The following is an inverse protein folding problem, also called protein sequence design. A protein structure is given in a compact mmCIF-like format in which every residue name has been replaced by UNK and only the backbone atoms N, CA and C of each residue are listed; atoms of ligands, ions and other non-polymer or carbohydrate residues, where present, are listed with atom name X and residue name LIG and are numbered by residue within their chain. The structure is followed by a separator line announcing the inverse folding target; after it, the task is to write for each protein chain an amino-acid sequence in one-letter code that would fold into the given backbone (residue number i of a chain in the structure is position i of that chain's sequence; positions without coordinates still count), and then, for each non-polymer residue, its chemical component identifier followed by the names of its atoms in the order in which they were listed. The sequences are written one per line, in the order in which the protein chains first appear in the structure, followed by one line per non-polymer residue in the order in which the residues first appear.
data_IF_306012795536
#
_entry.id   IF_306012795536
#
_cell.length_a   1.000
_cell.length_b   1.000
_cell.length_c   1.000
_cell.angle_alpha   90.00
_cell.angle_beta   90.00
_cell.angle_gamma   90.00
#
_symmetry.space_group_name_H-M   'P 1'
#
loop_
_entity.id
_entity.type
_entity.pdbx_description
1 polymer ?
#
# COMPACT_ATOMS: atom_id res chain seq x y z
N UNK A 1 50.46 73.80 24.06
CA UNK A 1 49.75 73.73 22.34
C UNK A 1 49.13 72.61 22.17
N UNK A 2 47.99 72.99 22.01
CA UNK A 2 46.85 71.85 21.71
C UNK A 2 46.51 71.86 20.17
N UNK A 3 46.75 70.97 19.61
CA UNK A 3 46.32 70.42 18.19
C UNK A 3 45.14 69.59 18.46
N UNK A 4 44.11 70.43 17.62
CA UNK A 4 42.97 69.75 17.02
C UNK A 4 42.91 69.02 15.79
N UNK A 5 42.18 68.03 15.86
CA UNK A 5 42.41 66.47 14.88
C UNK A 5 40.58 67.31 14.14
N UNK A 6 40.68 67.35 12.86
CA UNK A 6 39.23 67.36 12.25
C UNK A 6 38.20 65.55 12.03
N UNK A 7 37.33 65.84 12.63
CA UNK A 7 36.99 64.37 12.03
C UNK A 7 36.07 64.82 10.69
N UNK A 8 36.17 63.78 9.65
CA UNK A 8 34.90 63.65 8.49
C UNK A 8 33.83 63.41 8.90
N UNK A 9 33.14 63.86 8.42
CA UNK A 9 31.31 63.30 8.46
C UNK A 9 31.17 62.42 6.96
N UNK A 10 31.28 61.58 7.18
CA UNK A 10 30.14 60.78 5.81
C UNK A 10 28.98 59.94 6.14
N UNK A 11 28.27 60.59 5.78
CA UNK A 11 26.50 59.91 5.76
C UNK A 11 26.50 58.72 4.69
N UNK A 12 26.82 57.47 5.04
CA UNK A 12 26.45 56.49 4.17
C UNK A 12 25.26 56.04 4.26
N UNK A 13 23.55 56.16 4.16
CA UNK A 13 22.43 55.20 4.24
C UNK A 13 22.80 53.78 3.38
N UNK A 14 22.39 52.73 3.86
CA UNK A 14 22.44 51.70 3.18
C UNK A 14 21.45 51.84 2.42
N UNK A 15 21.30 51.59 1.25
CA UNK A 15 19.57 50.85 0.25
C UNK A 15 19.25 49.91 0.68
N UNK A 16 17.71 50.20 0.95
CA UNK A 16 16.47 49.55 0.74
C UNK A 16 16.64 48.95 -0.42
N UNK A 17 17.08 47.61 -0.31
CA UNK A 17 16.26 46.38 -2.09
C UNK A 17 16.98 45.65 -1.20
N UNK A 18 16.07 44.10 -0.46
CA UNK A 18 16.13 42.85 -0.66
C UNK A 18 15.35 42.79 0.20
N UNK A 19 14.01 43.20 0.31
CA UNK A 19 13.00 41.47 0.83
C UNK A 19 11.90 41.59 0.23
N UNK A 20 11.76 42.40 -1.52
CA UNK A 20 10.87 42.19 -2.36
C UNK A 20 10.82 40.81 -3.44
N UNK A 21 12.32 40.39 -3.02
CA UNK A 21 12.52 39.32 -4.36
C UNK A 21 12.12 38.15 -4.01
N UNK A 22 12.32 37.46 -2.50
CA UNK A 22 11.55 36.22 -1.87
C UNK A 22 9.83 35.89 -2.14
N UNK A 23 8.91 36.85 -1.73
CA UNK A 23 7.70 36.91 -1.51
C UNK A 23 7.48 35.98 -2.81
N UNK A 24 7.78 37.45 -4.13
CA UNK A 24 7.80 36.97 -5.26
C UNK A 24 7.92 35.69 -6.52
N UNK A 25 9.05 35.13 -5.88
CA UNK A 25 9.57 33.59 -5.89
C UNK A 25 9.01 32.35 -5.15
N UNK A 26 8.32 32.89 -4.36
CA UNK A 26 7.65 31.90 -3.24
C UNK A 26 6.18 31.95 -3.79
N UNK A 27 5.94 32.74 -4.21
CA UNK A 27 3.82 32.88 -5.18
C UNK A 27 4.44 32.37 -6.32
N UNK A 28 5.17 32.34 -6.88
CA UNK A 28 5.22 32.44 -8.51
C UNK A 28 5.84 30.92 -8.29
N UNK A 29 6.63 29.74 -7.61
CA UNK A 29 6.39 28.26 -7.09
C UNK A 29 5.07 27.95 -6.72
N UNK A 30 4.96 28.41 -5.54
CA UNK A 30 2.88 28.22 -5.57
C UNK A 30 2.12 28.02 -7.02
N UNK A 31 1.92 29.01 -7.61
CA UNK A 31 1.51 29.26 -8.75
C UNK A 31 1.63 27.72 -10.25
N UNK A 32 2.88 27.13 -9.89
CA UNK A 32 2.86 26.38 -11.08
C UNK A 32 2.33 24.65 -10.52
N UNK A 33 2.35 24.65 -9.41
CA UNK A 33 1.89 23.62 -8.94
C UNK A 33 0.53 23.33 -9.16
N UNK A 34 -0.37 22.45 -9.19
CA UNK A 34 -1.62 22.08 -9.40
C UNK A 34 -1.88 22.18 -8.10
N UNK A 35 -3.03 22.37 -7.17
CA UNK A 35 -3.23 22.12 -5.80
C UNK A 35 -3.51 20.51 -5.73
N UNK A 36 -3.94 19.76 -6.89
CA UNK A 36 -3.93 18.04 -6.14
C UNK A 36 -2.23 17.70 -6.57
N UNK A 37 -1.91 18.07 -7.46
CA UNK A 37 -0.24 17.91 -7.29
C UNK A 37 0.56 18.03 -5.79
N UNK A 38 0.27 19.02 -5.00
CA UNK A 38 0.84 19.22 -3.33
C UNK A 38 -0.20 18.31 -2.88
N UNK A 39 -1.19 17.98 -2.69
CA UNK A 39 -1.76 17.06 -2.12
C UNK A 39 -1.38 15.99 -2.13
N UNK A 40 -1.16 15.43 -3.35
CA UNK A 40 -0.24 14.17 -3.52
C UNK A 40 0.94 13.75 -3.12
N UNK A 41 1.81 14.71 -3.18
CA UNK A 41 3.34 14.76 -2.40
C UNK A 41 3.25 15.15 -1.09
N UNK A 42 2.18 15.86 -0.53
CA UNK A 42 1.93 16.00 0.93
C UNK A 42 1.83 14.42 1.98
N UNK A 43 2.38 14.71 3.21
CA UNK A 43 2.08 13.73 4.05
C UNK A 43 0.59 13.78 4.86
N UNK A 44 0.71 12.81 4.72
CA UNK A 44 -0.66 12.65 5.31
C UNK A 44 -1.02 13.02 7.07
N UNK A 45 0.11 13.15 7.55
CA UNK A 45 0.21 13.52 9.37
C UNK A 45 -0.27 15.34 9.12
N UNK A 46 -0.37 15.35 7.60
CA UNK A 46 -0.56 17.13 8.01
C UNK A 46 -1.47 17.60 7.18
N UNK A 47 -2.36 16.64 6.73
CA UNK A 47 -3.49 16.95 5.84
C UNK A 47 -5.17 17.09 7.03
N UNK A 48 -5.32 18.41 6.42
CA UNK A 48 -6.85 18.82 7.31
C UNK A 48 -8.12 18.09 6.79
N UNK A 49 -9.22 18.10 7.52
CA UNK A 49 -10.16 17.33 7.47
C UNK A 49 -10.60 17.54 5.89
N UNK A 50 -10.74 18.49 5.06
CA UNK A 50 -10.94 18.73 3.40
C UNK A 50 -10.12 18.33 2.91
N UNK A 51 -8.92 18.30 3.44
CA UNK A 51 -7.84 17.47 2.12
C UNK A 51 -7.79 16.13 2.44
N UNK A 52 -8.25 15.39 3.23
CA UNK A 52 -9.14 13.96 3.59
C UNK A 52 -10.24 13.54 2.55
N UNK A 53 -10.98 14.50 2.31
CA UNK A 53 -12.05 14.17 1.63
C UNK A 53 -11.82 14.67 0.04
N UNK A 54 -10.73 15.42 -0.46
CA UNK A 54 -10.47 14.73 -1.52
C UNK A 54 -9.59 13.75 -1.85
N UNK A 55 -8.50 13.60 -0.97
CA UNK A 55 -7.61 11.92 -1.06
C UNK A 55 -8.77 10.76 -1.08
N UNK A 56 -9.97 11.02 -0.56
CA UNK A 56 -11.05 10.05 -0.80
C UNK A 56 -11.34 9.70 -2.24
N UNK A 57 -11.74 11.18 -2.96
CA UNK A 57 -12.10 11.02 -4.46
C UNK A 57 -10.46 10.83 -5.32
N UNK A 58 -9.28 10.77 -4.78
CA UNK A 58 -8.32 10.56 -5.54
C UNK A 58 -8.24 8.54 -5.13
N UNK A 59 -8.40 8.44 -3.94
CA UNK A 59 -8.31 6.49 -3.90
C UNK A 59 -9.48 6.16 -4.76
N UNK A 60 -10.49 6.94 -4.88
CA UNK A 60 -12.04 5.88 -5.38
C UNK A 60 -11.23 5.74 -7.08
N UNK A 61 -10.43 6.65 -7.26
CA UNK A 61 -10.24 6.24 -8.91
C UNK A 61 -8.51 5.21 -8.74
N UNK A 62 -7.77 5.18 -7.52
CA UNK A 62 -7.06 4.43 -7.80
C UNK A 62 -7.54 2.61 -7.79
N UNK A 63 -7.20 1.91 -8.95
CA UNK A 63 -7.39 0.48 -9.22
C UNK A 63 -6.13 -0.36 -8.78
N UNK A 64 -6.47 -0.76 -7.37
CA UNK A 64 -5.96 -1.91 -6.65
C UNK A 64 -5.85 -2.76 -7.72
N UNK A 65 -5.05 -3.60 -8.50
CA UNK A 65 -5.51 -4.92 -9.58
C UNK A 65 -4.39 -5.47 -9.07
N UNK A 66 -4.44 -7.21 -8.13
CA UNK A 66 -3.33 -7.62 -8.13
C UNK A 66 -3.04 -8.23 -9.73
N UNK A 67 -1.69 -8.08 -10.12
CA UNK A 67 -0.96 -9.16 -10.46
C UNK A 67 -1.46 -9.95 -11.61
N UNK A 68 -1.66 -9.96 -12.78
CA UNK A 68 -2.40 -11.60 -13.39
C UNK A 68 -1.24 -12.51 -13.39
N UNK A 69 -2.11 -14.38 -12.91
CA UNK A 69 -1.22 -15.17 -12.99
C UNK A 69 -2.23 -16.12 -14.23
N UNK A 70 -1.30 -17.08 -15.08
CA UNK A 70 -1.92 -17.84 -14.93
C UNK A 70 -2.01 -19.15 -14.35
N UNK A 71 -3.37 -19.76 -14.87
CA UNK A 71 -3.69 -20.83 -13.54
C UNK A 71 -3.55 -22.24 -14.04
N UNK A 72 -3.58 -23.16 -13.53
CA UNK A 72 -3.73 -24.51 -14.03
C UNK A 72 -4.89 -25.05 -14.87
N UNK A 73 -6.29 -24.03 -14.64
CA UNK A 73 -7.27 -24.13 -14.82
C UNK A 73 -7.34 -24.20 -16.66
N UNK A 74 -7.93 -24.86 -17.29
CA UNK A 74 -7.77 -24.24 -18.78
C UNK A 74 -9.19 -23.76 -19.24
N UNK A 75 -9.15 -22.66 -20.13
CA UNK A 75 -10.91 -21.87 -20.23
C UNK A 75 -10.76 -22.60 -21.82
N UNK A 76 -12.01 -22.53 -22.46
CA UNK A 76 -12.30 -22.35 -23.76
C UNK A 76 -11.48 -21.37 -24.32
N UNK A 77 -11.42 -21.23 -25.49
CA UNK A 77 -10.55 -20.33 -26.50
C UNK A 77 -10.73 -20.93 -28.25
N UNK A 78 -10.25 -20.01 -29.08
CA UNK A 78 -10.50 -19.43 -29.67
C UNK A 78 -8.73 -20.20 -30.88
N UNK A 79 -7.63 -20.43 -30.37
CA UNK A 79 -6.84 -20.57 -30.28
C UNK A 79 -5.99 -20.88 -29.14
N UNK A 80 -4.81 -21.85 -29.41
CA UNK A 80 -4.17 -22.81 -27.66
C UNK A 80 -3.93 -24.06 -28.47
N UNK A 81 -4.09 -24.83 -27.08
CA UNK A 81 -4.13 -26.64 -26.81
C UNK A 81 -5.54 -27.01 -27.55
N UNK A 82 -5.35 -28.22 -27.91
CA UNK A 82 -6.59 -28.69 -28.46
C UNK A 82 -7.60 -29.60 -27.32
N UNK A 83 -8.57 -29.29 -27.65
CA UNK A 83 -9.85 -29.94 -26.70
C UNK A 83 -10.63 -31.06 -27.05
N UNK A 84 -9.82 -32.21 -26.80
CA UNK A 84 -10.54 -33.28 -27.76
C UNK A 84 -11.76 -33.74 -27.20
N UNK A 85 -12.43 -33.26 -25.62
CA UNK A 85 -13.37 -33.46 -25.34
C UNK A 85 -14.76 -32.91 -25.90
N UNK A 86 -14.64 -31.19 -25.86
CA UNK A 86 -14.89 -30.64 -26.41
C UNK A 86 -15.28 -30.68 -28.07
N UNK A 87 -14.06 -30.95 -28.89
CA UNK A 87 -14.44 -31.23 -29.98
C UNK A 87 -15.48 -32.64 -30.41
N UNK A 88 -15.48 -33.61 -29.33
CA UNK A 88 -15.92 -34.66 -29.51
C UNK A 88 -17.27 -34.66 -29.14
N UNK A 89 -17.86 -33.82 -28.21
CA UNK A 89 -18.85 -33.34 -27.98
C UNK A 89 -19.65 -32.55 -28.98
N UNK A 90 -18.98 -31.78 -29.35
CA UNK A 90 -19.67 -30.74 -31.15
C UNK A 90 -19.95 -31.72 -31.94
N UNK A 91 -19.02 -33.08 -32.63
CA UNK A 91 -18.90 -34.37 -33.56
C UNK A 91 -20.20 -34.64 -33.30
N UNK A 92 -20.84 -34.92 -32.69
CA UNK A 92 -21.87 -36.33 -31.95
C UNK A 92 -22.94 -35.21 -31.90
N UNK A 93 -22.65 -33.68 -32.31
CA UNK A 93 -24.40 -33.23 -32.50
C UNK A 93 -24.58 -32.91 -33.67
N UNK A 94 -23.56 -33.43 -34.93
CA UNK A 94 -22.66 -33.20 -36.43
C UNK A 94 -22.59 -34.76 -37.10
N UNK A 95 -23.57 -35.70 -36.65
CA UNK A 95 -23.39 -37.04 -37.00
C UNK A 95 -22.15 -37.27 -37.17
N UNK A 96 -21.04 -37.02 -35.95
CA UNK A 96 -20.49 -38.11 -35.84
C UNK A 96 -18.83 -37.01 -36.68
N UNK A 97 -19.17 -36.05 -37.59
CA UNK A 97 -17.83 -35.40 -37.99
C UNK A 97 -17.29 -33.69 -37.18
N UNK A 98 -16.17 -34.42 -37.21
CA UNK A 98 -15.61 -32.95 -36.27
C UNK A 98 -14.97 -31.67 -36.76
N UNK A 99 -16.35 -31.31 -37.54
CA UNK A 99 -16.27 -29.69 -38.68
C UNK A 99 -15.76 -29.07 -37.71
N UNK A 100 -15.43 -28.61 -36.38
CA UNK A 100 -14.62 -27.34 -35.85
C UNK A 100 -14.01 -27.57 -34.59
N UNK A 101 -12.65 -27.64 -34.66
CA UNK A 101 -11.90 -28.50 -33.45
C UNK A 101 -12.06 -27.23 -32.35
N UNK A 102 -12.06 -27.69 -31.23
CA UNK A 102 -12.21 -26.78 -29.94
C UNK A 102 -10.69 -26.79 -29.46
N UNK A 103 -10.34 -25.71 -28.94
CA UNK A 103 -9.23 -25.24 -28.13
C UNK A 103 -9.63 -24.73 -26.66
N UNK A 104 -8.10 -24.84 -25.82
CA UNK A 104 -8.85 -24.47 -24.40
C UNK A 104 -7.00 -23.21 -24.13
N UNK A 105 -6.82 -22.92 -23.24
CA UNK A 105 -5.65 -22.05 -22.43
C UNK A 105 -6.02 -21.90 -21.29
N UNK A 106 -4.42 -21.45 -20.64
CA UNK A 106 -4.35 -21.62 -19.29
C UNK A 106 -5.60 -20.23 -19.02
N UNK A 107 -6.11 -20.56 -18.05
CA UNK A 107 -6.73 -19.38 -17.37
C UNK A 107 -6.12 -18.26 -16.97
N UNK A 108 -6.35 -16.78 -17.14
CA UNK A 108 -5.61 -15.82 -16.74
C UNK A 108 -6.36 -15.07 -15.28
N UNK A 109 -6.47 -14.83 -13.71
CA UNK A 109 -6.83 -14.63 -13.22
C UNK A 109 -5.86 -12.84 -12.38
N UNK A 110 -6.42 -12.45 -11.89
CA UNK A 110 -5.66 -11.57 -10.79
C UNK A 110 -5.27 -12.25 -9.74
N UNK A 111 -4.11 -12.11 -9.12
CA UNK A 111 -3.34 -12.67 -7.99
C UNK A 111 -4.10 -12.41 -6.38
N UNK A 112 -4.31 -12.91 -5.50
CA UNK A 112 -4.37 -12.72 -4.23
C UNK A 112 -3.73 -11.39 -3.90
N UNK A 113 -4.39 -10.57 -2.97
CA UNK A 113 -3.65 -9.53 -2.52
C UNK A 113 -4.16 -9.77 -1.12
N UNK A 114 -3.36 -9.73 0.10
CA UNK A 114 -3.42 -9.99 1.44
C UNK A 114 -3.10 -8.48 1.75
N UNK A 115 -3.85 -7.77 2.85
CA UNK A 115 -3.18 -6.27 3.30
C UNK A 115 -3.23 -6.63 4.88
N UNK A 116 -2.19 -6.80 5.53
CA UNK A 116 -1.55 -6.39 7.07
C UNK A 116 -1.45 -5.29 7.61
N UNK A 117 -2.32 -4.39 7.49
CA UNK A 117 -2.77 -3.27 8.77
C UNK A 117 -2.03 -3.17 9.98
N UNK A 118 -0.76 -2.75 10.23
CA UNK A 118 -1.05 -1.85 11.41
C UNK A 118 -1.75 -0.76 11.81
N UNK A 119 -2.99 -0.96 13.44
CA UNK A 119 -3.30 0.08 13.37
C UNK A 119 -2.44 0.75 14.99
N UNK A 120 -1.62 0.39 15.27
CA UNK A 120 -0.85 0.73 16.70
C UNK A 120 -1.08 2.26 16.64
N UNK A 121 -0.84 2.76 18.08
CA UNK A 121 -0.71 4.13 18.68
C UNK A 121 0.43 5.26 17.21
N UNK A 122 1.09 4.46 17.38
CA UNK A 122 2.34 4.79 15.92
C UNK A 122 2.20 5.35 14.88
N UNK A 123 1.08 4.37 14.71
CA UNK A 123 0.44 4.36 12.89
C UNK A 123 -0.94 5.16 13.37
N UNK A 124 -0.92 5.45 13.71
CA UNK A 124 -2.37 6.30 14.21
C UNK A 124 -2.74 7.83 13.21
N UNK A 125 -1.76 8.04 12.90
CA UNK A 125 -2.10 9.52 12.04
C UNK A 125 -2.03 8.88 10.80
N UNK A 126 -1.30 7.54 10.10
CA UNK A 126 -1.49 7.04 8.89
C UNK A 126 -2.77 6.20 8.95
N UNK A 127 -3.03 5.60 9.59
CA UNK A 127 -4.04 4.31 10.22
C UNK A 127 -5.76 4.80 9.17
N UNK A 128 -5.60 6.21 9.82
CA UNK A 128 -7.24 6.59 8.86
C UNK A 128 -6.91 6.67 7.04
N UNK A 129 -6.10 7.03 6.08
CA UNK A 129 -5.28 7.12 5.08
C UNK A 129 -5.26 5.98 4.63
N UNK A 130 -4.37 5.10 5.34
CA UNK A 130 -4.27 3.45 4.93
C UNK A 130 -5.61 2.52 4.80
N UNK A 131 -6.53 2.67 5.61
CA UNK A 131 -7.60 2.17 6.11
C UNK A 131 -8.70 2.62 4.53
N UNK A 132 -8.81 3.73 4.41
CA UNK A 132 -9.26 4.28 2.92
C UNK A 132 -8.70 3.63 2.12
N UNK A 133 -7.25 3.54 2.02
CA UNK A 133 -6.79 2.92 0.52
C UNK A 133 -7.25 1.35 0.87
N UNK A 134 -7.35 0.93 2.02
CA UNK A 134 -7.44 -0.37 2.07
C UNK A 134 -9.69 -1.00 1.80
N UNK A 135 -10.27 0.53 1.69
CA UNK A 135 -11.64 0.23 1.67
C UNK A 135 -11.43 0.35 0.25
N UNK A 136 -10.70 1.11 -0.56
CA UNK A 136 -10.70 1.01 -2.12
C UNK A 136 -10.43 -0.10 -2.55
N UNK A 137 -9.55 -0.41 -2.38
CA UNK A 137 -8.95 -1.78 -2.64
C UNK A 137 -9.67 -3.29 -2.75
N UNK A 138 -11.02 -3.04 -1.82
CA UNK A 138 -11.99 -4.05 -1.52
C UNK A 138 -12.83 -3.70 -2.62
N UNK A 139 -13.44 -2.54 -2.38
CA UNK A 139 -14.26 -2.14 -3.36
C UNK A 139 -14.13 -1.94 -4.85
N UNK A 140 -12.92 -2.24 -5.63
CA UNK A 140 -12.52 -2.31 -6.45
C UNK A 140 -12.97 -3.86 -7.41
N UNK A 141 -13.56 -4.39 -6.56
CA UNK A 141 -13.81 -5.84 -6.80
C UNK A 141 -12.19 -7.29 -6.82
N UNK A 142 -10.97 -6.59 -6.52
CA UNK A 142 -10.05 -7.21 -6.31
C UNK A 142 -9.73 -8.46 -5.56
N UNK A 143 -9.23 -9.19 -5.40
CA UNK A 143 -9.29 -10.47 -4.74
C UNK A 143 -8.48 -10.07 -3.44
N UNK A 144 -8.61 -9.07 -3.09
CA UNK A 144 -7.90 -8.44 -1.87
C UNK A 144 -8.80 -9.18 -0.19
N UNK A 145 -7.60 -9.36 0.22
CA UNK A 145 -7.97 -9.47 2.25
C UNK A 145 -7.55 -8.60 2.82
N UNK A 146 -8.18 -7.81 3.90
CA UNK A 146 -7.93 -7.18 4.54
C UNK A 146 -7.69 -7.92 5.96
N UNK A 147 -6.54 -7.35 6.88
CA UNK A 147 -6.67 -7.88 8.54
C UNK A 147 -6.28 -6.47 8.93
N UNK A 148 -6.01 -5.76 10.31
CA UNK A 148 -5.81 -4.96 11.31
C UNK A 148 -5.04 -5.89 12.42
N UNK A 149 -3.64 -5.13 12.63
CA UNK A 149 -2.55 -5.62 13.68
C UNK A 149 -2.69 -4.93 14.44
N UNK A 150 -3.42 -5.03 16.00
CA UNK A 150 -3.06 -4.29 17.19
C UNK A 150 -2.33 -5.45 18.19
N UNK A 151 -3.26 -5.11 19.26
CA UNK A 151 -3.04 -6.70 20.32
C UNK A 151 -3.27 -7.48 19.93
N UNK A 152 -4.11 -7.96 18.60
CA UNK A 152 -4.69 -9.12 18.29
C UNK A 152 -4.63 -9.13 16.69
N UNK A 153 -5.05 -10.05 16.18
CA UNK A 153 -5.20 -10.00 14.44
C UNK A 153 -6.58 -9.99 14.33
N UNK A 154 -7.26 -9.16 13.85
CA UNK A 154 -8.63 -8.73 13.11
C UNK A 154 -8.88 -8.51 11.40
N UNK A 155 -9.91 -9.81 10.99
CA UNK A 155 -10.40 -9.78 9.43
C UNK A 155 -10.96 -8.60 9.16
N UNK A 156 -10.90 -7.99 8.19
CA UNK A 156 -11.84 -6.39 8.07
C UNK A 156 -12.38 -6.56 6.87
N UNK A 157 -11.95 -7.25 6.31
CA UNK A 157 -11.96 -7.34 4.87
C UNK A 157 -13.77 -7.23 4.33
N UNK A 158 -14.87 -7.46 5.73
CA UNK A 158 -16.11 -7.46 5.32
C UNK A 158 -16.45 -6.40 5.51
N UNK A 159 -15.71 -5.94 6.74
CA UNK A 159 -16.30 -4.44 7.26
C UNK A 159 -15.94 -3.67 6.46
N UNK A 160 -14.78 -3.45 5.25
CA UNK A 160 -14.71 -2.39 4.57
C UNK A 160 -15.26 -2.87 3.08
N UNK A 161 -16.21 -4.04 3.02
CA UNK A 161 -16.62 -4.07 1.51
C UNK A 161 -18.21 -3.15 1.69
N UNK A 162 -18.31 -2.18 2.25
CA UNK A 162 -19.93 -1.47 2.69
C UNK A 162 -19.23 -0.25 1.52
N UNK A 163 -19.81 0.03 0.85
CA UNK A 163 -19.88 1.38 -0.42
C UNK A 163 -19.84 2.55 0.23
N UNK A 164 -20.22 2.78 1.27
CA UNK A 164 -19.77 4.05 1.70
C UNK A 164 -18.50 3.86 2.63
N UNK A 165 -17.78 4.54 2.16
CA UNK A 165 -16.46 4.76 3.03
C UNK A 165 -16.47 5.30 4.53
N UNK A 166 -17.33 6.03 4.79
CA UNK A 166 -17.22 6.26 6.60
C UNK A 166 -17.81 5.40 7.24
N UNK A 167 -18.98 4.83 6.80
CA UNK A 167 -19.86 3.45 7.39
C UNK A 167 -18.58 2.52 7.73
N UNK A 168 -17.77 1.92 6.26
CA UNK A 168 -16.71 0.94 6.65
C UNK A 168 -15.37 1.14 7.29
N UNK A 169 -15.44 2.48 7.65
CA UNK A 169 -14.16 3.02 8.06
C UNK A 169 -14.76 2.87 9.43
N UNK A 170 -15.96 3.28 10.10
CA UNK A 170 -16.71 3.32 11.47
C UNK A 170 -16.79 1.89 11.91
N UNK A 171 -17.33 0.64 10.96
CA UNK A 171 -17.63 -0.82 11.03
C UNK A 171 -16.32 -1.71 11.15
N UNK A 172 -15.01 -1.06 10.16
CA UNK A 172 -13.93 -1.53 10.40
C UNK A 172 -13.11 -1.01 11.83
N UNK A 173 -12.99 0.26 12.43
CA UNK A 173 -12.73 0.37 13.78
C UNK A 173 -13.75 -0.33 14.80
N UNK A 174 -14.42 -0.27 14.59
CA UNK A 174 -15.71 -1.26 15.69
C UNK A 174 -15.19 -2.52 15.75
N UNK A 175 -15.12 -3.33 14.68
CA UNK A 175 -14.23 -4.64 14.75
C UNK A 175 -12.79 -4.79 15.29
N UNK A 176 -11.88 -3.85 15.25
CA UNK A 176 -10.52 -3.51 15.69
C UNK A 176 -10.77 -3.19 17.21
N UNK A 177 -10.78 -4.37 18.02
CA UNK A 177 -10.56 -4.20 19.80
C UNK A 177 -9.47 -3.71 20.01
N UNK A 178 -8.90 -2.94 21.02
CA UNK A 178 -7.67 -2.81 21.45
C UNK A 178 -6.36 -2.17 20.92
N UNK A 179 -6.99 -1.17 20.39
CA UNK A 179 -5.92 -0.35 19.99
C UNK A 179 -4.59 -0.09 20.57
N UNK A 180 -5.10 0.15 21.98
CA UNK A 180 -4.02 0.85 22.81
C UNK A 180 -2.81 0.02 23.64
N UNK A 181 -3.25 -1.54 23.50
CA UNK A 181 -2.66 -2.57 23.99
C UNK A 181 -1.18 -2.48 23.64
N UNK A 182 -0.65 -2.10 22.26
CA UNK A 182 0.80 -2.02 22.05
C UNK A 182 0.58 -3.08 20.87
N UNK A 183 1.45 -2.86 19.79
CA UNK A 183 1.33 -4.03 18.83
C UNK A 183 2.51 -5.15 19.06
N UNK A 184 1.98 -6.47 19.06
CA UNK A 184 2.77 -7.74 18.70
C UNK A 184 2.55 -8.44 17.40
N UNK A 185 3.53 -8.15 16.86
CA UNK A 185 3.19 -7.96 15.14
C UNK A 185 3.97 -9.16 15.11
N UNK A 186 4.89 -10.03 15.58
CA UNK A 186 5.08 -11.63 15.12
C UNK A 186 4.16 -11.88 15.54
N UNK A 187 3.51 -12.05 16.52
CA UNK A 187 2.44 -12.67 16.92
C UNK A 187 1.21 -12.85 16.21
N UNK A 188 1.16 -11.87 15.97
CA UNK A 188 -0.34 -11.44 14.51
C UNK A 188 0.12 -12.02 13.65
N UNK A 189 1.22 -11.87 12.88
CA UNK A 189 1.84 -12.22 11.72
C UNK A 189 1.78 -13.97 12.01
N UNK A 190 2.07 -14.60 12.60
CA UNK A 190 1.77 -15.95 13.17
C UNK A 190 0.55 -16.49 12.82
N UNK A 191 -0.10 -16.00 13.81
CA UNK A 191 -1.32 -16.17 13.88
C UNK A 191 -2.49 -15.98 12.76
N UNK A 192 -2.12 -15.21 11.41
CA UNK A 192 -2.48 -15.22 10.18
C UNK A 192 -1.50 -16.37 9.40
N UNK A 193 -0.77 -15.95 9.24
CA UNK A 193 0.24 -17.85 8.60
C UNK A 193 -0.64 -18.74 8.90
N UNK A 194 -0.91 -19.24 10.40
CA UNK A 194 -1.35 -20.58 11.01
C UNK A 194 -2.58 -20.38 10.72
N UNK A 195 -3.47 -20.10 10.99
CA UNK A 195 -4.85 -19.54 10.30
C UNK A 195 -5.53 -19.84 8.95
N UNK A 196 -4.92 -18.54 8.06
CA UNK A 196 -5.02 -18.42 7.12
C UNK A 196 -4.23 -18.26 6.01
N UNK A 197 -3.20 -18.27 6.29
CA UNK A 197 -2.00 -18.03 5.25
C UNK A 197 -1.51 -19.92 4.61
N UNK A 198 -1.13 -20.52 5.31
CA UNK A 198 -0.60 -21.96 5.17
C UNK A 198 -2.06 -22.58 4.42
N UNK A 199 -2.96 -22.59 4.84
CA UNK A 199 -4.62 -22.99 3.94
C UNK A 199 -4.57 -22.16 2.63
N UNK A 200 -3.71 -21.63 2.17
CA UNK A 200 -3.93 -21.08 0.89
C UNK A 200 -4.30 -19.81 0.41
N UNK A 201 -4.69 -18.89 1.50
CA UNK A 201 -4.67 -17.10 1.67
C UNK A 201 -3.09 -16.68 1.06
N UNK A 202 -2.03 -16.86 1.72
CA UNK A 202 -0.56 -16.41 1.56
C UNK A 202 -0.02 -17.20 0.15
N UNK A 203 -0.76 -18.49 -0.06
CA UNK A 203 0.05 -19.14 -1.36
C UNK A 203 0.01 -18.65 -2.15
N UNK A 204 1.13 -18.10 -3.10
CA UNK A 204 1.29 -17.37 -4.52
C UNK A 204 0.31 -16.02 -5.00
N UNK A 205 -0.03 -15.38 -3.47
CA UNK A 205 -0.76 -14.10 -3.19
C UNK A 205 0.73 -12.95 -2.98
N UNK A 206 0.31 -11.55 -3.20
CA UNK A 206 1.19 -10.68 -3.06
C UNK A 206 0.36 -10.38 -1.26
N UNK A 207 1.48 -10.19 -0.50
CA UNK A 207 1.25 -9.73 1.20
C UNK A 207 2.15 -8.22 1.03
N UNK A 208 1.25 -7.82 2.01
CA UNK A 208 1.76 -6.55 1.85
C UNK A 208 1.50 -6.14 3.42
N UNK A 209 2.64 -5.56 4.19
CA UNK A 209 2.60 -5.70 5.97
C UNK A 209 2.57 -3.65 6.09
N UNK A 210 2.02 -3.36 5.52
CA UNK A 210 2.28 -1.60 6.34
C UNK A 210 1.83 -1.79 8.15
N UNK A 211 3.29 -1.36 8.18
CA UNK A 211 3.77 -0.92 9.39
C UNK A 211 4.60 -0.14 9.65
N UNK A 212 5.01 0.34 10.62
CA UNK A 212 6.61 1.51 11.08
C UNK A 212 7.75 0.13 11.53
N UNK A 213 7.31 -0.86 12.09
CA UNK A 213 8.19 -2.39 12.38
C UNK A 213 7.95 -2.44 14.09
N UNK A 214 7.52 -0.99 14.61
CA UNK A 214 8.12 -1.17 16.36
C UNK A 214 6.71 -2.34 16.97
N UNK A 215 7.74 -3.67 17.26
CA UNK A 215 7.34 -4.53 17.59
C UNK A 215 7.66 -5.08 18.81
N UNK A 216 6.32 -4.73 19.99
CA UNK A 216 6.35 -5.09 21.86
C UNK A 216 6.63 -6.92 21.82
N UNK A 217 6.77 -7.36 20.85
CA UNK A 217 6.96 -8.72 20.81
C UNK A 217 8.32 -9.47 20.87
N UNK A 218 8.56 -10.87 20.61
CA UNK A 218 9.79 -11.32 20.22
C UNK A 218 10.18 -10.87 18.65
N UNK A 219 11.06 -10.66 18.33
CA UNK A 219 11.60 -10.14 17.19
C UNK A 219 12.22 -11.56 16.30
N UNK A 220 12.16 -12.45 17.33
CA UNK A 220 12.83 -14.55 16.84
C UNK A 220 11.32 -14.32 16.03
N UNK A 221 10.83 -14.56 16.78
CA UNK A 221 8.89 -14.69 15.86
C UNK A 221 8.62 -14.17 14.81
N UNK A 222 8.87 -12.71 15.05
CA UNK A 222 8.60 -11.95 13.51
C UNK A 222 9.26 -12.50 12.41
N UNK A 223 11.12 -12.58 12.82
CA UNK A 223 11.85 -13.18 11.52
C UNK A 223 11.17 -14.55 11.21
N UNK A 224 11.08 -15.48 11.68
CA UNK A 224 10.45 -16.76 11.47
C UNK A 224 9.17 -17.15 10.87
N UNK A 225 8.15 -16.22 11.47
CA UNK A 225 6.89 -15.77 10.68
C UNK A 225 6.98 -15.05 9.26
N UNK A 226 7.91 -13.94 9.26
CA UNK A 226 8.32 -12.96 7.67
C UNK A 226 9.24 -14.42 6.13
N UNK A 227 10.04 -15.13 7.37
CA UNK A 227 10.59 -16.18 6.31
C UNK A 227 9.49 -17.03 5.56
N UNK A 228 8.33 -17.32 6.81
CA UNK A 228 7.66 -18.28 6.15
C UNK A 228 6.25 -17.71 5.20
N UNK A 229 6.10 -16.51 5.52
CA UNK A 229 5.17 -15.75 4.37
C UNK A 229 6.19 -15.76 2.91
N UNK A 230 7.51 -15.32 3.26
CA UNK A 230 8.22 -15.11 2.22
C UNK A 230 8.66 -16.40 0.64
N UNK A 231 8.70 -17.68 2.30
CA UNK A 231 8.41 -19.08 1.23
C UNK A 231 6.87 -19.27 0.77
N UNK A 232 5.97 -18.82 1.13
CA UNK A 232 4.39 -19.08 0.60
C UNK A 232 4.05 -18.29 -0.32
N UNK A 233 4.30 -17.03 -0.58
CA UNK A 233 3.86 -15.31 -0.98
C UNK A 233 4.54 -15.47 -2.34
N UNK A 234 3.84 -15.24 -3.45
CA UNK A 234 4.53 -14.68 -4.56
C UNK A 234 5.66 -13.12 -4.19
N UNK A 235 4.98 -12.48 -3.71
CA UNK A 235 5.77 -11.16 -3.45
C UNK A 235 5.34 -10.61 -1.89
N UNK A 236 6.61 -10.10 -1.16
CA UNK A 236 6.18 -9.70 0.17
C UNK A 236 6.46 -8.14 -0.28
N UNK A 237 5.81 -7.43 0.07
CA UNK A 237 6.28 -5.56 0.25
C UNK A 237 5.85 -5.27 1.86
N UNK A 238 6.64 -4.95 1.52
CA UNK A 238 6.68 -3.44 3.58
C UNK A 238 6.22 -2.19 3.34
N UNK A 239 5.44 -1.46 3.79
CA UNK A 239 5.38 0.04 3.48
C UNK A 239 5.29 0.21 5.06
N UNK A 240 6.29 1.26 4.90
CA UNK A 240 6.60 2.16 6.41
C UNK A 240 6.32 3.47 5.97
N UNK A 241 4.89 4.14 6.92
CA UNK A 241 4.87 5.81 6.67
C UNK A 241 6.11 6.24 7.47
N UNK A 242 6.73 6.19 8.08
CA UNK A 242 8.04 6.61 8.83
C UNK A 242 9.73 6.60 7.58
N UNK A 243 9.00 5.87 6.90
CA UNK A 243 10.97 5.79 5.77
C UNK A 243 10.89 7.16 4.86
N UNK A 244 10.18 8.38 4.59
CA UNK A 244 10.08 9.13 4.18
C UNK A 244 10.84 10.45 5.06
N UNK A 245 10.90 10.41 6.24
CA UNK A 245 11.47 10.92 7.24
C UNK A 245 12.62 10.94 7.80
N UNK A 246 13.71 12.76 7.15
CA UNK A 246 14.87 12.90 7.33
C UNK A 246 15.74 11.97 8.16
N UNK A 247 16.84 11.33 7.57
CA UNK A 247 17.25 10.71 8.42
C UNK A 247 16.79 9.06 9.27
N UNK A 248 15.95 8.76 8.47
CA UNK A 248 15.37 7.32 9.09
C UNK A 248 16.19 6.42 8.64
N UNK A 249 16.32 5.51 9.57
CA UNK A 249 17.29 4.34 9.68
C UNK A 249 16.43 3.14 10.05
N UNK A 250 16.34 1.69 9.23
CA UNK A 250 15.43 0.88 10.05
C UNK A 250 15.82 0.52 11.31
N UNK A 251 16.28 1.12 12.37
CA UNK A 251 16.72 0.77 13.53
C UNK A 251 15.82 -0.17 14.52
N UNK A 252 14.47 0.14 14.36
CA UNK A 252 13.36 -0.65 15.23
C UNK A 252 13.53 -2.24 14.45
N UNK A 253 14.02 -2.69 15.89
CA UNK A 253 14.59 -4.15 16.09
C UNK A 253 13.44 -5.26 14.87
N UNK A 254 11.91 -5.13 15.09
CA UNK A 254 11.14 -6.10 14.19
C UNK A 254 11.06 -6.06 12.60
N UNK A 255 11.94 -4.36 12.13
CA UNK A 255 12.15 -4.02 11.08
C UNK A 255 13.59 -4.79 10.35
N UNK A 256 14.48 -4.70 10.98
CA UNK A 256 15.67 -5.06 11.04
C UNK A 256 15.15 -6.52 10.91
N UNK A 257 14.70 -6.90 11.68
CA UNK A 257 14.35 -8.50 11.16
C UNK A 257 13.10 -8.83 10.28
N UNK A 258 12.52 -8.20 9.83
CA UNK A 258 11.55 -8.79 8.41
C UNK A 258 12.34 -7.93 7.33
N UNK A 259 13.04 -7.63 7.44
CA UNK A 259 13.37 -6.78 5.99
C UNK A 259 14.44 -7.50 5.05
N UNK A 260 15.07 -8.59 5.37
CA UNK A 260 15.79 -9.70 4.82
C UNK A 260 14.67 -10.59 3.90
N UNK A 261 13.60 -10.73 4.27
CA UNK A 261 12.13 -11.93 3.98
C UNK A 261 11.54 -10.72 3.26
N UNK A 262 11.58 -9.40 2.69
CA UNK A 262 11.00 -8.41 2.07
C UNK A 262 11.32 -8.22 0.80
N UNK A 263 10.55 -8.47 -0.56
CA UNK A 263 10.90 -8.54 -1.77
C UNK A 263 10.77 -6.46 -2.27
N UNK A 264 9.81 -6.09 -1.75
CA UNK A 264 10.13 -4.51 -1.91
C UNK A 264 9.77 -4.02 -0.61
N UNK A 265 10.44 -2.92 -0.48
CA UNK A 265 10.24 -1.98 0.57
C UNK A 265 10.33 -0.05 0.32
N UNK A 266 9.06 -0.12 0.75
CA UNK A 266 7.99 1.52 0.11
C UNK A 266 7.74 1.98 1.59
N UNK A 267 7.89 3.46 1.30
CA UNK A 267 7.20 4.46 1.82
C UNK A 267 5.90 4.56 2.08
N UNK A 268 4.66 4.79 2.75
CA UNK A 268 3.29 5.12 2.50
C UNK A 268 2.93 6.10 3.27
N UNK A 269 3.55 7.57 3.34
CA UNK A 269 3.19 8.86 3.88
C UNK A 269 2.08 9.75 3.68
N UNK A 270 2.39 9.49 2.04
CA UNK A 270 1.23 10.13 1.15
C UNK A 270 0.91 9.61 0.01
N UNK A 271 0.20 10.41 -0.70
CA UNK A 271 -0.80 9.72 -1.60
C UNK A 271 0.40 8.88 -2.88
N UNK A 272 1.33 10.01 -3.26
CA UNK A 272 2.24 9.22 -4.64
C UNK A 272 3.00 7.68 -4.02
N UNK A 273 2.74 7.46 -3.15
CA UNK A 273 3.40 6.68 -2.44
C UNK A 273 2.85 5.13 -2.07
N UNK A 274 1.03 5.32 -2.35
CA UNK A 274 0.09 4.47 -2.59
C UNK A 274 0.29 4.12 -4.04
N UNK A 275 0.32 5.35 -5.04
CA UNK A 275 0.13 4.41 -5.73
C UNK A 275 1.67 3.60 -6.71
N UNK A 276 2.58 4.27 -6.18
CA UNK A 276 3.92 3.15 -5.97
C UNK A 276 3.39 1.70 -5.38
N UNK A 277 2.32 1.32 -4.33
CA UNK A 277 2.34 0.45 -3.44
C UNK A 277 1.47 -0.08 -4.91
N UNK A 278 -0.09 0.66 -5.28
CA UNK A 278 -0.41 -0.11 -6.42
C UNK A 278 -0.12 -0.95 -7.37
N UNK A 279 0.97 -0.10 -7.68
CA UNK A 279 1.93 -0.17 -9.03
C UNK A 279 3.02 -1.47 -8.46
N UNK A 280 3.56 -1.51 -7.75
CA UNK A 280 3.92 -2.43 -7.26
C UNK A 280 3.32 -3.77 -7.01
N UNK A 281 2.22 -4.44 -6.48
CA UNK A 281 1.43 -5.17 -6.35
C UNK A 281 0.72 -5.52 -7.89
N UNK A 282 0.69 -4.33 -8.74
CA UNK A 282 0.27 -4.70 -10.22
C UNK A 282 1.62 -5.35 -11.12
N UNK A 283 2.29 -5.06 -10.58
CA UNK A 283 4.08 -5.05 -11.49
C UNK A 283 4.55 -6.92 -10.71
N UNK A 284 3.87 -7.50 -9.55
CA UNK A 284 3.91 -8.77 -9.19
C UNK A 284 3.75 -9.62 -10.59
N UNK A 285 3.42 -9.23 -11.29
CA UNK A 285 3.15 -10.42 -12.40
C UNK A 285 4.20 -11.22 -13.28
N UNK A 286 5.27 -11.05 -13.40
CA UNK A 286 6.58 -11.66 -13.85
C UNK A 286 7.87 -12.01 -13.06
N UNK A 287 7.45 -13.37 -12.36
CA UNK A 287 8.72 -14.45 -11.56
C UNK A 287 8.30 -15.68 -12.17
#
# INVERSE_FOLDING_TARGET
MRFSVPQPESSVRPPKKTVEKSERGEEAVRLRYSPVEVLRSKDFALYSPEEFAELQRLLADLRLSGALKRSRRLEPAHRGRHDPRRTLRGAMRTGGEAVRHRFRRPRVRPRRVVLLCDVSGSMATYSRALLRFLHAGVISGARLEAFSIGTRLTRITKELATRDPDEALRQASGAMKDISGGTRLGDAIKEFVDRWGQRGMARGAVVVVLSDGWDRGDVAVLAEQMQRISRLAHRVIWVNPLKSAPGYKPLAAGMAAALPHVDVFLSGHNFESLEELADAIADAAER
#
